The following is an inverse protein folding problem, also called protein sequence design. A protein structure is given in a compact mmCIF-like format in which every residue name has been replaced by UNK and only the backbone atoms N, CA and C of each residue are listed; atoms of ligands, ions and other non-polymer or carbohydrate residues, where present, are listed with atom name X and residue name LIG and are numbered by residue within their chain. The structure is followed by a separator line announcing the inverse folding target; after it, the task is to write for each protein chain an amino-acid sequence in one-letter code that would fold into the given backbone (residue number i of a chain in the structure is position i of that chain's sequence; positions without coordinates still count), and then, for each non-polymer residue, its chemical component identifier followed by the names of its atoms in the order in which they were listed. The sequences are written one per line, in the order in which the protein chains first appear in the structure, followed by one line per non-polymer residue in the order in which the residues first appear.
data_IF_057243100479
#
_entry.id   IF_057243100479
#
_cell.length_a   1.000
_cell.length_b   1.000
_cell.length_c   1.000
_cell.angle_alpha   90.00
_cell.angle_beta   90.00
_cell.angle_gamma   90.00
#
_symmetry.space_group_name_H-M   'P 1'
#
loop_
_entity.id
_entity.type
_entity.pdbx_description
1 polymer ?
#
# COMPACT_ATOMS: atom_id res chain seq x y z
N UNK A 1 -21.15 -69.90 -24.42
CA UNK A 1 -20.97 -68.42 -24.28
C UNK A 1 -19.63 -67.85 -23.68
N UNK A 2 -18.39 -67.80 -23.64
CA UNK A 2 -17.70 -67.13 -22.90
C UNK A 2 -17.66 -65.81 -22.86
N UNK A 3 -18.24 -65.56 -21.90
CA UNK A 3 -18.33 -63.67 -21.28
C UNK A 3 -17.04 -62.82 -21.48
N UNK A 4 -16.99 -61.80 -22.02
CA UNK A 4 -15.84 -60.95 -22.75
C UNK A 4 -15.38 -60.20 -21.69
N UNK A 5 -15.52 -60.75 -20.33
CA UNK A 5 -15.48 -59.63 -19.14
C UNK A 5 -13.88 -59.01 -19.01
N UNK A 6 -13.07 -59.24 -19.55
CA UNK A 6 -11.50 -59.12 -19.76
C UNK A 6 -11.73 -57.63 -20.84
N UNK A 7 -13.21 -57.67 -21.64
CA UNK A 7 -13.30 -56.25 -22.62
C UNK A 7 -13.66 -55.05 -21.81
N UNK A 8 -14.44 -55.40 -21.07
CA UNK A 8 -14.81 -54.53 -19.66
C UNK A 8 -14.17 -53.84 -19.04
N UNK A 9 -13.31 -54.85 -18.58
CA UNK A 9 -11.73 -54.38 -17.49
C UNK A 9 -11.14 -53.34 -18.28
N UNK A 10 -10.48 -54.25 -19.21
CA UNK A 10 -9.90 -52.98 -20.30
C UNK A 10 -10.52 -51.48 -20.69
N UNK A 11 -12.09 -51.59 -20.85
CA UNK A 11 -12.64 -50.05 -21.20
C UNK A 11 -12.52 -49.26 -19.84
N UNK A 12 -13.29 -50.11 -18.76
CA UNK A 12 -12.92 -49.19 -17.54
C UNK A 12 -11.23 -48.44 -17.09
N UNK A 13 -10.00 -49.50 -17.47
CA UNK A 13 -8.49 -49.00 -17.17
C UNK A 13 -8.76 -47.66 -17.96
N UNK A 14 -8.93 -47.50 -19.24
CA UNK A 14 -8.72 -46.35 -20.31
C UNK A 14 -9.90 -45.64 -19.90
N UNK A 15 -11.10 -45.58 -18.66
CA UNK A 15 -11.65 -44.40 -18.18
C UNK A 15 -11.02 -44.06 -17.52
N UNK A 16 -10.43 -44.35 -16.64
CA UNK A 16 -9.64 -44.01 -15.50
C UNK A 16 -8.74 -43.51 -16.22
N UNK A 17 -7.57 -43.95 -16.89
CA UNK A 17 -6.69 -43.66 -17.22
C UNK A 17 -6.97 -42.10 -18.05
N UNK A 18 -7.74 -41.73 -18.47
CA UNK A 18 -8.21 -41.12 -19.35
C UNK A 18 -8.62 -39.52 -17.99
N UNK A 19 -9.95 -40.14 -17.24
CA UNK A 19 -10.35 -39.45 -16.13
C UNK A 19 -9.70 -38.88 -14.98
N UNK A 20 -8.76 -39.55 -14.40
CA UNK A 20 -7.59 -38.99 -13.57
C UNK A 20 -6.87 -37.51 -13.72
N UNK A 21 -5.93 -37.58 -15.42
CA UNK A 21 -5.01 -36.49 -15.76
C UNK A 21 -6.26 -35.55 -16.43
N UNK A 22 -7.42 -35.90 -16.65
CA UNK A 22 -8.02 -34.63 -17.20
C UNK A 22 -8.94 -33.84 -15.76
N UNK A 23 -8.93 -34.76 -14.48
CA UNK A 23 -9.61 -33.89 -13.25
C UNK A 23 -8.19 -33.11 -13.04
N UNK A 24 -7.11 -33.79 -12.89
CA UNK A 24 -5.93 -33.02 -12.42
C UNK A 24 -5.58 -31.95 -13.48
N UNK A 25 -5.66 -31.96 -14.69
CA UNK A 25 -5.17 -30.55 -15.49
C UNK A 25 -6.74 -29.51 -15.36
N UNK A 26 -7.95 -30.11 -15.38
CA UNK A 26 -8.92 -29.01 -15.02
C UNK A 26 -9.37 -28.73 -13.84
N UNK A 27 -8.48 -29.06 -12.90
CA UNK A 27 -8.18 -28.49 -11.63
C UNK A 27 -7.24 -27.31 -11.30
N UNK A 28 -6.21 -27.88 -12.15
CA UNK A 28 -4.95 -26.76 -12.35
C UNK A 28 -5.61 -25.18 -13.29
N UNK A 29 -6.17 -25.85 -14.09
CA UNK A 29 -6.55 -24.65 -15.31
C UNK A 29 -7.74 -23.76 -14.62
N UNK A 30 -8.47 -24.65 -13.53
CA UNK A 30 -9.56 -23.65 -12.87
C UNK A 30 -8.43 -22.92 -11.71
N UNK A 31 -7.59 -23.20 -11.30
CA UNK A 31 -6.93 -22.61 -10.29
C UNK A 31 -6.23 -21.58 -11.07
N UNK A 32 -5.63 -21.47 -11.91
CA UNK A 32 -4.71 -20.64 -12.70
C UNK A 32 -5.84 -19.67 -13.15
N UNK A 33 -7.16 -19.78 -14.26
CA UNK A 33 -8.09 -18.97 -14.62
C UNK A 33 -8.23 -18.23 -13.25
N UNK A 34 -8.66 -18.81 -11.90
CA UNK A 34 -8.72 -17.95 -10.81
C UNK A 34 -7.97 -16.80 -10.38
N UNK A 35 -6.68 -17.46 -10.35
CA UNK A 35 -5.06 -16.32 -10.06
C UNK A 35 -5.22 -15.48 -10.60
N UNK A 36 -5.71 -15.46 -12.27
CA UNK A 36 -5.66 -14.57 -13.06
C UNK A 36 -6.29 -14.00 -12.97
N UNK A 37 -7.85 -14.07 -12.84
CA UNK A 37 -8.90 -13.00 -12.99
C UNK A 37 -8.34 -12.14 -11.80
N UNK A 38 -8.76 -10.96 -12.49
CA UNK A 38 -8.72 -9.49 -11.50
C UNK A 38 -10.52 -9.08 -11.47
N UNK A 39 -10.95 -8.90 -10.10
CA UNK A 39 -12.21 -8.09 -9.84
C UNK A 39 -12.02 -6.49 -10.52
N UNK A 40 -13.25 -5.70 -11.51
CA UNK A 40 -12.81 -4.44 -11.59
C UNK A 40 -13.20 -3.66 -10.01
N UNK A 41 -13.62 -4.26 -9.01
CA UNK A 41 -13.49 -3.34 -7.64
C UNK A 41 -11.88 -3.48 -7.30
N UNK A 42 -11.33 -2.73 -7.19
CA UNK A 42 -9.40 -1.98 -6.85
C UNK A 42 -9.79 -1.20 -5.74
N UNK A 43 -10.42 -0.92 -4.31
CA UNK A 43 -10.43 -0.45 -3.25
C UNK A 43 -9.19 0.03 -2.86
N UNK A 44 -8.73 1.56 -2.23
CA UNK A 44 -7.43 1.97 -1.66
C UNK A 44 -7.92 1.76 -0.51
N UNK A 45 -6.93 1.25 0.37
CA UNK A 45 -7.34 1.31 1.94
C UNK A 45 -6.37 2.17 2.62
N UNK A 46 -7.28 3.09 2.87
CA UNK A 46 -6.56 4.42 3.78
C UNK A 46 -6.35 4.19 5.01
N UNK A 47 -5.01 4.15 5.47
CA UNK A 47 -5.02 4.40 6.84
C UNK A 47 -3.95 5.22 8.24
N UNK A 48 -4.62 6.13 8.81
CA UNK A 48 -4.68 7.23 9.57
C UNK A 48 -3.09 7.25 10.51
N UNK A 49 -2.84 7.81 10.88
CA UNK A 49 -1.72 7.79 11.68
C UNK A 49 -2.12 7.56 13.54
N UNK A 50 -1.27 7.87 14.19
CA UNK A 50 -1.68 8.25 15.65
C UNK A 50 -2.33 9.63 16.11
N UNK A 51 -3.18 9.33 16.93
CA UNK A 51 -4.10 10.56 17.71
C UNK A 51 -5.25 11.00 16.39
N UNK A 52 -5.33 10.35 15.28
CA UNK A 52 -6.12 10.73 15.05
C UNK A 52 -7.25 10.12 14.48
N UNK A 53 -8.92 10.91 14.54
CA UNK A 53 -9.72 10.42 13.99
C UNK A 53 -9.78 9.36 12.58
N UNK A 54 -11.10 8.38 12.42
CA UNK A 54 -11.33 8.43 11.10
C UNK A 54 -11.34 9.76 9.94
N UNK A 55 -11.31 11.03 10.64
CA UNK A 55 -11.95 11.86 9.44
C UNK A 55 -9.89 12.80 9.16
N UNK A 56 -9.22 12.06 9.41
CA UNK A 56 -8.00 12.37 9.15
C UNK A 56 -7.80 12.53 7.67
N UNK A 57 -8.21 11.93 6.76
CA UNK A 57 -8.37 11.84 5.18
C UNK A 57 -8.93 12.82 5.00
N UNK A 58 -10.57 13.25 5.37
CA UNK A 58 -11.32 13.95 4.63
C UNK A 58 -11.16 15.04 4.06
N UNK A 59 -9.96 16.26 4.14
CA UNK A 59 -9.43 17.01 3.47
C UNK A 59 -8.81 16.30 2.24
N UNK A 60 -7.99 15.41 2.20
CA UNK A 60 -7.21 14.72 1.20
C UNK A 60 -8.11 14.05 0.31
N UNK A 61 -9.42 13.21 0.63
CA UNK A 61 -10.57 12.92 0.23
C UNK A 61 -11.32 13.66 -0.73
N UNK A 62 -11.50 14.44 -0.16
CA UNK A 62 -12.01 16.02 -0.91
C UNK A 62 -11.39 16.71 -1.87
N UNK A 63 -9.84 16.85 -1.58
CA UNK A 63 -8.80 17.32 -2.74
C UNK A 63 -9.03 16.63 -4.26
N UNK A 64 -9.06 15.40 -3.81
CA UNK A 64 -9.01 14.17 -4.82
C UNK A 64 -10.23 14.01 -5.46
N UNK A 65 -11.15 14.16 -4.39
CA UNK A 65 -12.57 14.42 -5.53
C UNK A 65 -12.92 15.57 -6.16
N UNK A 66 -12.28 16.59 -6.18
CA UNK A 66 -12.41 17.77 -6.77
C UNK A 66 -11.11 18.05 -8.20
N UNK A 67 -10.42 16.79 -7.69
CA UNK A 67 -8.86 17.00 -9.08
C UNK A 67 -8.96 15.86 -9.94
N UNK A 68 -10.00 14.58 -9.49
CA UNK A 68 -9.77 13.65 -10.40
C UNK A 68 -11.66 13.38 -10.93
N UNK A 69 -10.92 12.90 -12.29
CA UNK A 69 -12.72 12.83 -13.22
C UNK A 69 -13.46 11.71 -12.85
N UNK A 70 -12.93 10.83 -11.94
CA UNK A 70 -14.15 9.86 -11.58
C UNK A 70 -14.26 9.47 -10.37
N UNK A 71 -15.95 9.94 -9.60
CA UNK A 71 -16.10 9.99 -8.78
C UNK A 71 -15.89 8.39 -7.84
N UNK A 72 -15.25 8.81 -6.50
CA UNK A 72 -14.66 8.02 -5.36
C UNK A 72 -15.66 7.69 -4.19
N UNK A 73 -16.74 6.82 -4.14
CA UNK A 73 -17.21 6.79 -3.10
C UNK A 73 -16.52 6.37 -1.92
N UNK A 74 -16.63 6.48 -0.29
CA UNK A 74 -16.01 6.63 0.75
C UNK A 74 -17.01 5.78 1.85
N UNK A 75 -16.34 5.10 2.19
CA UNK A 75 -16.45 4.05 3.44
C UNK A 75 -15.67 4.19 4.40
N UNK A 76 -15.81 4.56 5.13
CA UNK A 76 -14.77 4.86 6.82
C UNK A 76 -15.53 3.41 8.00
N UNK A 77 -14.30 2.79 8.30
CA UNK A 77 -14.66 1.41 9.17
C UNK A 77 -13.51 1.68 10.53
N UNK A 78 -14.52 1.67 11.54
CA UNK A 78 -13.73 2.01 12.96
C UNK A 78 -13.43 0.86 13.42
N UNK A 79 -12.44 0.39 13.86
CA UNK A 79 -11.73 -0.87 14.75
C UNK A 79 -12.59 -0.22 15.62
N UNK A 80 -12.92 -1.03 17.26
CA UNK A 80 -13.12 -0.92 18.54
C UNK A 80 -12.22 -1.73 19.26
N UNK A 81 -11.62 -1.38 20.27
CA UNK A 81 -10.59 -2.31 21.29
C UNK A 81 -11.27 -3.45 21.51
N UNK A 82 -12.66 -4.42 21.33
CA UNK A 82 -13.08 -5.04 21.63
C UNK A 82 -13.22 -5.63 20.27
N UNK A 83 -12.64 -5.21 19.25
CA UNK A 83 -12.67 -5.86 17.34
C UNK A 83 -14.17 -5.70 16.90
N UNK A 84 -14.97 -5.00 17.52
CA UNK A 84 -16.41 -4.77 16.70
C UNK A 84 -15.77 -3.70 16.04
N UNK A 85 -16.62 -3.96 14.48
CA UNK A 85 -16.73 -2.93 13.43
C UNK A 85 -17.73 -2.04 13.03
N UNK A 86 -17.65 -0.80 13.06
CA UNK A 86 -18.33 0.46 13.10
C UNK A 86 -18.08 0.75 11.67
N UNK A 87 -18.86 1.13 10.86
CA UNK A 87 -19.08 1.91 9.71
C UNK A 87 -20.20 2.96 9.35
N UNK A 88 -19.37 3.86 8.35
CA UNK A 88 -20.22 5.60 7.90
C UNK A 88 -19.70 5.31 6.57
N UNK A 89 -20.71 5.71 5.81
CA UNK A 89 -20.53 5.79 4.49
C UNK A 89 -20.75 4.76 3.85
N UNK A 90 -20.68 4.52 2.34
CA UNK A 90 -21.15 3.55 1.38
C UNK A 90 -20.26 3.40 0.18
N UNK A 91 -19.59 2.05 -0.10
CA UNK A 91 -19.14 2.46 -2.05
C UNK A 91 -20.58 2.16 -2.52
N UNK A 92 -20.63 2.83 -3.48
CA UNK A 92 -21.71 3.38 -4.44
C UNK A 92 -21.21 2.15 -5.38
N UNK A 93 -22.83 1.55 -5.73
CA UNK A 93 -22.48 0.47 -7.11
C UNK A 93 -22.11 1.55 -8.32
N UNK A 94 -21.02 0.22 -9.06
CA UNK A 94 -20.52 0.35 -10.64
C UNK A 94 -19.22 1.55 -9.85
N UNK A 95 -18.81 2.02 -8.62
CA UNK A 95 -17.61 2.33 -8.67
C UNK A 95 -16.54 1.24 -8.05
N UNK A 96 -15.31 1.52 -8.88
CA UNK A 96 -14.68 0.38 -9.25
C UNK A 96 -13.27 0.80 -8.52
N UNK A 97 -12.96 1.91 -8.08
CA UNK A 97 -11.72 2.66 -7.15
C UNK A 97 -12.06 3.34 -5.97
N UNK A 98 -13.27 2.79 -4.88
CA UNK A 98 -13.89 3.47 -3.59
C UNK A 98 -12.47 3.51 -2.67
N UNK A 99 -12.64 4.72 -1.91
CA UNK A 99 -11.38 4.72 -1.12
C UNK A 99 -12.27 4.02 0.69
N UNK A 100 -11.55 3.37 0.97
CA UNK A 100 -11.63 3.12 2.10
C UNK A 100 -10.78 3.00 3.68
N UNK A 101 -11.72 4.45 4.03
CA UNK A 101 -10.91 4.24 5.73
C UNK A 101 -11.08 3.82 6.64
N UNK A 102 -10.07 3.23 7.25
CA UNK A 102 -9.75 2.07 8.11
C UNK A 102 -8.88 2.96 9.97
N UNK A 103 -10.28 3.43 10.73
CA UNK A 103 -9.57 3.58 11.50
C UNK A 103 -9.34 2.96 12.90
N UNK A 104 -8.90 2.86 14.08
CA UNK A 104 -9.15 2.50 15.39
C UNK A 104 -9.28 3.28 16.57
N UNK A 105 -10.14 3.02 17.32
CA UNK A 105 -10.64 3.51 18.69
C UNK A 105 -9.25 3.78 19.11
N UNK A 106 -8.92 2.80 19.78
CA UNK A 106 -7.31 3.21 20.34
C UNK A 106 -6.06 2.97 18.74
N UNK A 107 -5.80 4.97 18.82
CA UNK A 107 -5.12 5.14 17.85
C UNK A 107 -3.58 5.90 18.59
N UNK A 108 -3.58 5.29 19.63
CA UNK A 108 -2.44 5.65 20.63
C UNK A 108 -0.74 4.96 19.67
N UNK A 109 0.29 6.26 19.55
CA UNK A 109 1.64 5.73 19.20
C UNK A 109 1.91 4.55 20.07
N UNK A 110 3.42 3.91 19.52
CA UNK A 110 3.66 2.95 20.34
C UNK A 110 3.93 1.84 19.41
N UNK A 111 5.12 0.96 19.86
CA UNK A 111 5.16 -0.46 19.00
C UNK A 111 4.14 -1.09 19.90
N UNK A 112 3.76 -1.14 21.00
CA UNK A 112 2.59 -2.27 20.90
C UNK A 112 1.27 -1.85 20.53
N UNK A 113 1.07 -0.64 20.46
CA UNK A 113 -0.29 -0.39 19.86
C UNK A 113 -0.45 -0.51 18.33
N UNK A 114 0.86 -0.02 17.66
CA UNK A 114 0.95 -0.31 16.24
C UNK A 114 1.23 -1.68 15.54
N UNK A 115 1.43 -2.84 16.64
CA UNK A 115 1.33 -4.39 16.67
C UNK A 115 -0.44 -4.80 16.61
N UNK A 116 -0.89 -4.36 17.37
CA UNK A 116 -2.48 -4.14 17.81
C UNK A 116 -3.42 -4.02 16.58
N UNK A 117 -2.94 -2.86 15.99
CA UNK A 117 -3.38 -1.89 15.13
C UNK A 117 -3.25 -2.69 13.61
N UNK A 118 -2.49 -3.83 13.31
CA UNK A 118 -2.00 -4.34 12.06
C UNK A 118 -2.96 -5.57 12.49
N UNK A 119 -2.97 -6.22 13.57
CA UNK A 119 -3.91 -7.15 13.60
C UNK A 119 -5.66 -6.80 13.84
N UNK A 120 -6.06 -5.80 14.00
CA UNK A 120 -7.39 -5.26 13.84
C UNK A 120 -7.36 -4.80 12.59
N UNK A 121 -6.46 -3.94 11.28
CA UNK A 121 -6.42 -4.53 10.19
C UNK A 121 -6.88 -5.52 9.50
N UNK A 122 -6.22 -6.49 10.04
CA UNK A 122 -6.52 -8.02 9.53
C UNK A 122 -7.79 -8.14 9.27
N UNK A 123 -8.79 -8.09 10.83
CA UNK A 123 -9.72 -8.00 11.40
C UNK A 123 -10.66 -7.47 10.07
N UNK A 124 -10.75 -6.05 9.93
CA UNK A 124 -11.32 -5.45 9.10
C UNK A 124 -10.88 -5.61 7.57
N UNK A 125 -10.01 -5.85 7.05
CA UNK A 125 -9.58 -6.50 5.86
C UNK A 125 -10.42 -7.38 5.53
N UNK A 126 -10.34 -8.46 6.07
CA UNK A 126 -11.24 -10.31 6.12
C UNK A 126 -12.54 -9.86 5.56
N UNK A 127 -13.28 -8.82 6.81
CA UNK A 127 -14.21 -8.31 6.53
C UNK A 127 -14.75 -7.65 5.47
N UNK A 128 -14.34 -6.75 4.52
CA UNK A 128 -14.02 -5.61 3.39
C UNK A 128 -14.18 -6.67 2.51
N UNK A 129 -13.02 -7.70 2.28
CA UNK A 129 -12.27 -8.57 1.14
C UNK A 129 -13.75 -9.67 1.07
N UNK A 130 -14.67 -9.91 2.33
CA UNK A 130 -15.87 -11.23 2.53
C UNK A 130 -16.69 -10.01 1.80
N UNK A 131 -17.07 -9.15 2.11
CA UNK A 131 -18.48 -8.32 2.02
C UNK A 131 -18.45 -7.54 0.62
N UNK A 132 -17.21 -7.38 -0.20
CA UNK A 132 -17.32 -6.60 -1.44
C UNK A 132 -16.25 -7.15 -2.40
N UNK A 133 -15.89 -8.98 -2.33
CA UNK A 133 -15.55 -9.55 -3.07
C UNK A 133 -14.50 -8.99 -3.35
N UNK A 134 -13.71 -7.65 -3.53
CA UNK A 134 -12.43 -7.98 -4.48
C UNK A 134 -11.31 -8.62 -3.84
N UNK A 135 -10.04 -8.53 -4.89
CA UNK A 135 -8.69 -9.70 -4.87
C UNK A 135 -7.47 -9.13 -5.42
N UNK A 136 -7.68 -7.45 -4.71
CA UNK A 136 -6.88 -6.99 -4.94
C UNK A 136 -6.81 -5.27 -4.92
N UNK A 137 -5.91 -4.99 -4.19
CA UNK A 137 -6.50 -3.03 -3.98
C UNK A 137 -5.04 -2.91 -3.73
N UNK A 138 -5.19 -1.51 -3.94
CA UNK A 138 -4.22 -0.43 -3.16
C UNK A 138 -4.06 0.23 -2.05
N UNK A 139 -2.96 0.78 -1.46
CA UNK A 139 -3.01 1.26 0.03
C UNK A 139 -2.11 2.29 0.12
N UNK A 140 -2.95 3.22 1.07
CA UNK A 140 -2.36 4.80 1.75
C UNK A 140 -1.89 4.65 3.04
N UNK A 141 -1.11 4.67 3.73
CA UNK A 141 -0.53 4.80 4.94
C UNK A 141 -0.04 6.27 5.33
N UNK A 142 -0.76 6.87 6.36
CA UNK A 142 0.00 8.05 6.98
C UNK A 142 0.70 8.18 8.40
N UNK A 143 1.67 8.25 8.32
CA UNK A 143 2.19 8.17 9.82
C UNK A 143 2.60 6.63 10.52
N UNK A 144 2.17 5.92 11.47
CA UNK A 144 2.02 4.69 12.18
C UNK A 144 1.12 4.12 11.55
N UNK A 145 -0.23 5.05 10.50
CA UNK A 145 -1.25 3.64 9.70
C UNK A 145 -0.16 3.44 8.54
N UNK A 146 1.45 3.89 8.17
CA UNK A 146 1.80 3.21 6.95
C UNK A 146 2.53 1.78 8.00
N UNK A 147 2.82 1.94 9.07
CA UNK A 147 3.71 1.29 9.88
C UNK A 147 2.66 0.09 10.21
N UNK A 148 1.36 -0.08 10.08
CA UNK A 148 0.13 -0.55 10.54
C UNK A 148 0.28 -1.62 9.20
N UNK A 149 0.24 -0.78 7.93
CA UNK A 149 0.02 -1.32 6.81
C UNK A 149 0.96 -2.17 6.60
N UNK A 150 2.33 -1.82 7.06
CA UNK A 150 3.53 -2.87 6.50
C UNK A 150 3.64 -3.98 7.70
N UNK A 151 3.40 -3.62 8.36
CA UNK A 151 3.01 -5.42 9.33
C UNK A 151 1.99 -6.03 8.69
N UNK A 152 1.11 -5.35 8.23
CA UNK A 152 -0.32 -6.10 7.64
C UNK A 152 -0.05 -7.14 6.73
N UNK A 153 0.74 -6.35 5.89
CA UNK A 153 1.37 -6.94 4.44
C UNK A 153 2.24 -7.80 4.87
N UNK A 154 3.45 -7.99 5.86
CA UNK A 154 4.21 -9.29 6.22
C UNK A 154 3.39 -10.30 6.80
N UNK A 155 2.86 -10.13 7.66
CA UNK A 155 2.48 -11.10 8.49
C UNK A 155 0.85 -11.36 8.60
N UNK A 156 0.13 -10.51 7.46
CA UNK A 156 -1.19 -10.98 7.74
C UNK A 156 -1.74 -11.06 6.41
N UNK A 157 -1.32 -10.80 5.19
CA UNK A 157 -1.52 -10.31 3.63
C UNK A 157 -1.87 -12.13 3.22
N UNK A 158 -0.23 -12.64 3.50
CA UNK A 158 0.29 -13.78 2.96
C UNK A 158 -0.88 -14.82 3.42
N UNK A 159 -1.90 -14.63 4.43
CA UNK A 159 -2.74 -15.78 5.16
C UNK A 159 -3.64 -15.54 4.21
N UNK A 160 -4.36 -14.28 3.60
CA UNK A 160 -5.44 -13.99 2.50
C UNK A 160 -4.92 -14.53 1.16
N UNK A 161 -4.72 -16.06 0.76
CA UNK A 161 -4.36 -16.13 -0.50
C UNK A 161 -5.17 -15.87 -1.58
N UNK A 162 -6.79 -15.14 -1.22
CA UNK A 162 -7.48 -14.71 -2.75
C UNK A 162 -7.35 -13.21 -2.83
N UNK A 163 -6.36 -12.77 -2.08
CA UNK A 163 -6.67 -11.24 -2.22
C UNK A 163 -4.61 -10.94 -2.44
N UNK A 164 -4.35 -9.87 -3.68
CA UNK A 164 -3.15 -9.00 -3.67
C UNK A 164 -3.27 -7.60 -3.30
N UNK A 165 -1.96 -7.42 -2.76
CA UNK A 165 -1.67 -6.19 -2.99
C UNK A 165 -1.00 -5.23 -3.91
N UNK A 166 -1.38 -4.20 -4.51
CA UNK A 166 -0.85 -3.73 -6.18
C UNK A 166 0.12 -2.70 -5.10
N UNK A 167 0.09 -1.74 -4.32
CA UNK A 167 0.76 -0.51 -4.23
C UNK A 167 0.52 -0.56 -3.07
N UNK A 168 1.66 0.14 -2.45
CA UNK A 168 1.65 1.01 -1.17
C UNK A 168 2.17 2.09 -1.23
N UNK A 169 1.66 3.40 -0.82
CA UNK A 169 2.04 4.36 -0.43
C UNK A 169 2.12 4.72 1.02
N UNK A 170 3.19 4.91 1.56
CA UNK A 170 3.70 5.28 3.01
C UNK A 170 4.00 7.07 2.82
N UNK A 171 3.39 7.79 3.85
CA UNK A 171 3.46 9.63 3.57
C UNK A 171 3.85 9.41 5.09
N UNK A 172 5.43 10.11 5.49
CA UNK A 172 5.68 10.36 6.33
C UNK A 172 5.81 9.23 7.93
N UNK A 173 5.74 8.06 7.19
CA UNK A 173 6.03 6.72 8.27
C UNK A 173 7.45 6.39 8.89
N UNK A 174 7.37 6.72 9.90
CA UNK A 174 8.49 6.61 10.79
C UNK A 174 9.24 5.28 11.38
N UNK A 175 9.63 4.56 10.05
CA UNK A 175 9.95 2.86 10.13
C UNK A 175 11.10 3.12 11.36
N UNK A 176 11.68 3.54 11.60
CA UNK A 176 12.42 4.05 13.37
C UNK A 176 11.54 4.43 13.75
N UNK A 177 10.59 4.82 14.19
CA UNK A 177 10.29 5.98 15.19
C UNK A 177 10.50 6.89 15.32
N UNK A 178 10.88 7.59 16.71
CA UNK A 178 11.35 8.98 16.92
C UNK A 178 13.16 9.00 17.21
N UNK A 179 13.69 7.68 16.52
CA UNK A 179 15.24 7.96 16.30
C UNK A 179 15.52 8.61 14.81
N UNK A 180 16.49 9.60 15.09
CA UNK A 180 17.30 10.04 13.65
C UNK A 180 18.26 9.22 13.34
N UNK A 181 18.37 8.10 13.99
CA UNK A 181 19.82 7.53 14.58
C UNK A 181 19.57 6.45 12.91
N UNK A 182 20.44 6.30 11.91
CA UNK A 182 20.79 5.78 11.24
C UNK A 182 21.58 4.13 11.14
N UNK A 183 22.15 3.99 12.78
CA UNK A 183 22.40 2.58 13.05
C UNK A 183 21.85 1.80 13.99
N UNK A 184 21.00 2.69 14.90
CA UNK A 184 20.35 1.89 16.01
C UNK A 184 18.68 1.29 15.40
N UNK A 185 18.94 0.56 15.32
CA UNK A 185 17.04 -0.07 15.03
C UNK A 185 16.05 -0.34 16.15
N UNK A 186 15.40 0.61 16.36
CA UNK A 186 14.40 0.23 16.90
C UNK A 186 13.46 -1.42 16.55
N UNK A 187 12.76 -1.73 18.31
CA UNK A 187 11.88 -2.99 18.02
C UNK A 187 10.73 -3.16 16.57
N UNK A 188 10.05 -1.83 16.20
CA UNK A 188 9.54 -1.83 15.50
C UNK A 188 10.05 -2.35 13.49
N UNK A 189 11.28 -1.41 13.62
CA UNK A 189 12.52 -1.56 12.65
C UNK A 189 13.20 -3.09 12.34
N UNK A 190 13.41 -3.53 13.52
CA UNK A 190 13.87 -5.19 13.69
C UNK A 190 12.55 -6.24 13.16
N UNK A 191 11.41 -5.64 13.67
CA UNK A 191 10.35 -6.73 13.24
C UNK A 191 10.16 -6.79 11.59
N UNK A 192 10.12 -5.60 11.06
CA UNK A 192 10.00 -4.83 9.76
C UNK A 192 10.81 -5.96 9.02
N UNK A 193 12.37 -5.36 9.27
CA UNK A 193 13.24 -6.19 8.29
C UNK A 193 13.59 -8.08 8.69
N UNK A 194 12.92 -8.50 9.60
CA UNK A 194 12.51 -9.53 9.63
C UNK A 194 11.66 -10.14 8.99
N UNK A 195 10.56 -9.50 8.90
CA UNK A 195 9.26 -10.22 8.22
C UNK A 195 9.12 -9.70 6.89
N UNK A 196 10.33 -8.93 6.27
CA UNK A 196 10.34 -8.49 4.81
C UNK A 196 10.41 -9.77 3.69
N UNK A 197 10.93 -10.62 4.68
CA UNK A 197 10.77 -11.72 3.10
C UNK A 197 9.77 -12.11 2.89
N UNK A 198 8.32 -12.04 3.21
CA UNK A 198 7.10 -12.20 2.92
C UNK A 198 6.23 -11.14 2.31
N UNK A 199 6.70 -10.03 2.42
CA UNK A 199 6.40 -8.95 1.14
C UNK A 199 5.86 -9.38 0.11
N UNK A 200 4.44 -9.27 -0.42
CA UNK A 200 4.16 -9.30 -1.77
C UNK A 200 5.27 -9.17 -2.95
N UNK A 201 5.85 -9.93 -3.58
CA UNK A 201 6.72 -9.54 -5.03
C UNK A 201 6.51 -8.62 -5.74
N UNK A 202 4.92 -8.55 -6.30
CA UNK A 202 4.47 -7.62 -7.21
C UNK A 202 3.90 -6.72 -6.70
N UNK A 203 4.14 -6.03 -5.54
CA UNK A 203 4.04 -5.40 -4.69
C UNK A 203 4.88 -4.07 -5.32
N UNK A 204 4.25 -3.12 -5.27
CA UNK A 204 4.70 -1.52 -5.57
C UNK A 204 4.76 -0.42 -4.34
N UNK A 205 5.97 0.25 -4.06
CA UNK A 205 5.84 0.90 -3.28
C UNK A 205 6.45 2.37 -2.93
N UNK A 206 5.66 3.42 -2.98
CA UNK A 206 6.30 4.39 -2.71
C UNK A 206 6.14 5.39 -1.32
N UNK A 207 7.43 5.34 -0.46
CA UNK A 207 7.70 5.98 0.36
C UNK A 207 7.97 7.78 0.39
N UNK A 208 6.68 8.61 0.77
CA UNK A 208 6.93 9.71 0.68
C UNK A 208 7.77 10.28 2.38
N UNK A 209 8.82 10.90 1.75
CA UNK A 209 9.30 11.93 3.64
C UNK A 209 9.25 13.35 3.15
N UNK A 210 8.28 13.50 4.33
CA UNK A 210 8.48 15.23 4.71
C UNK A 210 9.36 16.11 4.70
N UNK A 211 10.04 16.77 4.23
CA UNK A 211 10.75 17.75 5.72
C UNK A 211 10.13 19.30 5.52
N UNK A 212 10.31 19.37 6.96
CA UNK A 212 9.65 20.77 7.04
C UNK A 212 11.01 21.56 7.46
N UNK A 213 11.81 21.28 8.25
CA UNK A 213 13.42 21.26 7.95
C UNK A 213 14.02 20.48 7.62
N UNK A 214 15.06 20.47 6.84
CA UNK A 214 16.25 19.66 6.15
C UNK A 214 16.14 18.55 6.53
N UNK A 215 16.22 17.57 7.49
CA UNK A 215 16.01 16.49 8.40
C UNK A 215 15.16 15.76 9.39
N UNK A 216 13.64 16.95 8.99
CA UNK A 216 12.10 16.39 10.19
C UNK A 216 10.96 17.24 9.37
N UNK A 217 10.02 16.64 9.25
CA UNK A 217 8.66 17.13 9.26
C UNK A 217 8.14 17.44 10.49
N UNK A 218 8.93 18.13 11.53
CA UNK A 218 8.51 18.66 12.88
C UNK A 218 8.46 17.39 13.96
N UNK A 219 7.67 16.18 13.29
CA UNK A 219 7.56 14.78 14.41
C UNK A 219 8.84 14.02 14.44
N UNK A 220 8.65 13.85 12.94
CA UNK A 220 9.52 12.27 12.82
C UNK A 220 10.45 13.03 11.74
N UNK A 221 11.57 12.25 12.68
CA UNK A 221 13.00 12.69 11.50
C UNK A 221 12.95 11.77 9.90
N UNK A 222 13.66 12.37 8.75
CA UNK A 222 13.58 11.96 7.53
C UNK A 222 14.28 10.79 7.73
N UNK A 223 15.41 10.84 8.53
CA UNK A 223 15.94 9.55 9.09
C UNK A 223 15.03 8.26 9.34
N UNK A 224 14.51 8.81 9.86
CA UNK A 224 13.47 7.71 10.38
C UNK A 224 12.12 6.98 9.32
N UNK A 225 12.09 8.25 7.94
CA UNK A 225 11.36 7.60 7.15
C UNK A 225 12.21 6.69 5.73
N UNK A 226 13.45 6.84 5.98
CA UNK A 226 14.21 6.40 4.80
C UNK A 226 14.74 5.07 5.70
N UNK A 227 14.56 4.68 6.61
CA UNK A 227 14.96 3.53 7.27
C UNK A 227 13.75 2.27 6.41
N UNK A 228 12.90 3.01 5.60
CA UNK A 228 12.12 1.90 5.06
C UNK A 228 12.56 1.32 3.53
N UNK A 229 13.73 1.48 3.17
CA UNK A 229 14.68 1.01 2.24
C UNK A 229 14.97 -0.49 2.57
N UNK A 230 15.49 -0.42 4.00
CA UNK A 230 16.02 -1.88 4.68
C UNK A 230 14.92 -2.64 4.53
N UNK A 231 13.48 -1.93 4.54
CA UNK A 231 12.07 -2.97 4.76
C UNK A 231 11.89 -3.13 2.85
N UNK A 232 11.84 -2.57 1.96
CA UNK A 232 11.26 -2.77 0.91
C UNK A 232 12.12 -2.92 -0.49
N UNK A 233 13.31 -2.75 -0.49
CA UNK A 233 14.20 -2.95 -1.21
C UNK A 233 14.83 -4.69 -1.18
N UNK A 234 14.63 -4.93 -2.58
CA UNK A 234 15.05 -6.45 -3.10
C UNK A 234 13.75 -7.17 -2.04
N UNK A 235 12.55 -7.08 -2.13
CA UNK A 235 11.78 -7.55 -1.77
C UNK A 235 10.40 -7.31 -2.46
N UNK A 236 10.08 -6.23 -2.88
CA UNK A 236 9.33 -5.59 -3.65
C UNK A 236 9.59 -5.86 -4.62
N UNK A 237 8.76 -5.60 -5.88
CA UNK A 237 9.10 -5.50 -6.95
C UNK A 237 9.40 -4.12 -7.46
N UNK A 238 8.75 -3.14 -7.09
CA UNK A 238 9.66 -1.44 -7.26
C UNK A 238 9.40 -0.78 -6.04
N UNK A 239 10.47 -0.27 -5.39
CA UNK A 239 10.41 0.72 -4.49
C UNK A 239 11.30 1.98 -4.77
N UNK A 240 10.30 3.00 -4.30
CA UNK A 240 10.63 4.70 -4.21
C UNK A 240 10.33 5.28 -3.61
N UNK A 241 11.43 6.38 -3.09
CA UNK A 241 11.56 7.07 -2.16
C UNK A 241 11.48 8.48 -3.16
N UNK A 242 10.52 9.10 -2.44
CA UNK A 242 9.45 10.53 -2.71
C UNK A 242 10.16 11.45 -1.59
N UNK A 243 10.57 12.38 -1.68
CA UNK A 243 10.96 13.53 -0.38
C UNK A 243 10.20 15.41 -1.27
N UNK A 244 9.26 15.51 -0.43
CA UNK A 244 8.40 16.27 -0.77
C UNK A 244 8.93 17.38 0.57
N UNK A 245 9.03 18.62 0.06
CA UNK A 245 9.52 20.09 0.98
C UNK A 245 8.95 21.55 0.32
N UNK A 246 8.79 22.29 1.19
CA UNK A 246 8.02 23.98 1.26
C UNK A 246 6.96 23.82 1.99
N UNK A 247 6.31 25.11 1.99
CA UNK A 247 5.48 25.12 2.58
C UNK A 247 4.30 23.78 3.11
N UNK A 248 3.41 23.50 4.35
CA UNK A 248 2.31 22.96 4.63
C UNK A 248 3.73 21.22 4.36
N UNK A 249 4.45 21.07 5.02
CA UNK A 249 5.23 19.58 5.04
C UNK A 249 5.06 19.34 6.89
N UNK A 250 4.74 19.54 7.56
CA UNK A 250 4.66 20.00 9.16
C UNK A 250 3.42 18.12 8.61
N UNK A 251 3.69 17.67 9.93
CA UNK A 251 3.43 16.44 9.93
C UNK A 251 1.88 15.32 9.58
N UNK A 252 1.43 16.78 10.34
CA UNK A 252 -0.36 16.61 10.22
C UNK A 252 -0.74 17.46 8.78
N UNK A 253 0.02 17.96 8.23
CA UNK A 253 -0.38 18.84 7.14
C UNK A 253 -0.09 17.82 5.60
N UNK A 254 1.13 16.68 5.66
CA UNK A 254 1.44 16.25 4.89
C UNK A 254 0.46 15.61 3.80
N UNK A 255 -0.59 14.81 4.27
CA UNK A 255 -1.88 14.43 3.33
C UNK A 255 -2.97 14.95 2.65
N UNK A 256 -2.60 16.34 3.12
CA UNK A 256 -3.37 17.52 2.70
C UNK A 256 -2.73 18.26 1.44
N UNK A 257 -1.29 17.78 1.78
CA UNK A 257 -0.38 18.91 0.50
C UNK A 257 -0.40 18.70 -0.97
N UNK A 258 -0.38 19.81 -1.94
CA UNK A 258 -1.25 19.15 -3.11
C UNK A 258 -0.21 18.70 -3.76
N UNK A 259 1.03 18.53 -3.42
CA UNK A 259 2.55 17.47 -3.68
C UNK A 259 1.71 16.21 -3.42
N UNK A 260 1.59 15.44 -1.87
CA UNK A 260 1.14 14.62 -2.24
C UNK A 260 -0.43 13.80 -2.62
N UNK A 261 -1.47 15.25 -2.53
CA UNK A 261 -2.85 14.69 -3.69
C UNK A 261 -2.07 14.35 -5.32
N UNK A 262 -1.21 15.38 -5.92
CA UNK A 262 -0.37 14.71 -7.38
C UNK A 262 -0.05 13.45 -7.39
N UNK A 263 0.87 13.22 -6.26
CA UNK A 263 1.73 11.91 -5.89
C UNK A 263 0.77 10.63 -5.87
N UNK A 264 -0.34 10.71 -5.38
CA UNK A 264 -1.66 9.99 -5.31
C UNK A 264 -2.36 9.98 -6.23
N UNK A 265 -2.74 11.11 -6.94
CA UNK A 265 -3.57 10.69 -8.33
C UNK A 265 -2.21 9.99 -9.60
N UNK A 266 -0.87 10.45 -9.35
CA UNK A 266 0.22 9.82 -10.62
C UNK A 266 0.59 8.28 -10.07
N UNK A 267 0.41 8.02 -8.67
CA UNK A 267 0.78 6.90 -8.54
C UNK A 267 -0.06 6.06 -8.04
N UNK A 268 -0.81 6.14 -7.30
CA UNK A 268 -2.04 5.04 -6.57
C UNK A 268 -3.07 5.38 -7.82
N UNK A 269 -3.78 6.04 -7.86
CA UNK A 269 -4.75 6.24 -8.67
C UNK A 269 -4.40 6.27 -10.55
N UNK A 270 -3.18 6.06 -11.14
CA UNK A 270 -2.42 5.88 -12.59
C UNK A 270 -3.46 6.94 -13.04
N UNK A 271 -3.85 7.99 -12.94
CA UNK A 271 -4.16 8.98 -13.99
C UNK A 271 -3.24 9.31 -14.87
N UNK A 272 -4.00 9.80 -15.72
CA UNK A 272 -2.60 10.87 -16.75
C UNK A 272 -2.86 12.20 -16.65
N UNK A 273 -1.74 12.26 -15.62
CA UNK A 273 -2.12 14.02 -15.18
C UNK A 273 -1.77 15.04 -16.31
N UNK A 274 -2.54 16.07 -16.14
CA UNK A 274 -2.15 17.34 -17.26
C UNK A 274 -0.79 17.36 -17.34
N UNK A 275 -0.25 18.38 -18.94
CA UNK A 275 1.06 18.06 -18.68
C UNK A 275 1.46 19.16 -17.85
N UNK A 276 0.88 20.27 -17.85
CA UNK A 276 1.25 21.38 -16.77
C UNK A 276 1.37 21.11 -15.17
N UNK A 277 0.89 19.90 -14.89
CA UNK A 277 1.06 19.30 -13.97
C UNK A 277 1.89 18.26 -13.48
N UNK A 278 2.37 17.80 -14.76
CA UNK A 278 3.40 16.99 -14.41
C UNK A 278 5.02 17.36 -14.45
N UNK A 279 5.95 16.82 -13.25
CA UNK A 279 7.18 17.08 -13.15
C UNK A 279 7.54 17.43 -14.36
N UNK A 280 8.22 18.31 -15.24
CA UNK A 280 9.11 18.41 -15.73
C UNK A 280 10.74 19.02 -15.73
N UNK A 281 11.42 17.59 -16.32
CA UNK A 281 12.73 17.90 -15.93
C UNK A 281 14.09 19.14 -16.13
N UNK A 282 14.30 20.17 -15.45
CA UNK A 282 14.67 21.11 -15.79
C UNK A 282 15.32 21.15 -17.01
N UNK A 283 14.98 21.60 -18.67
CA UNK A 283 15.85 21.16 -19.89
C UNK A 283 16.97 21.92 -19.47
N UNK A 284 18.55 20.76 -19.65
CA UNK A 284 19.43 21.77 -19.73
C UNK A 284 19.87 22.94 -20.41
N UNK A 285 19.60 23.96 -19.56
CA UNK A 285 19.94 25.26 -20.24
C UNK A 285 21.77 25.21 -20.58
N UNK A 286 22.06 25.21 -21.98
CA UNK A 286 23.24 25.31 -22.67
C UNK A 286 24.05 25.75 -21.81
N UNK A 287 24.76 25.62 -21.04
CA UNK A 287 25.77 26.45 -20.43
C UNK A 287 26.66 27.05 -21.88
N UNK A 288 26.49 28.52 -22.28
CA UNK A 288 27.30 28.71 -23.03
C UNK A 288 28.17 29.22 -22.24
N UNK A 289 29.50 28.59 -22.39
CA UNK A 289 30.73 29.13 -22.36
C UNK A 289 31.30 30.53 -22.70
N UNK A 290 30.83 31.37 -21.27
CA UNK A 290 31.84 32.82 -21.26
C UNK A 290 32.85 32.47 -20.44
N UNK A 291 34.14 32.10 -21.14
CA UNK A 291 35.57 31.87 -20.66
C UNK A 291 35.70 33.42 -19.88
N UNK A 292 35.97 33.55 -18.71
CA UNK A 292 36.57 34.87 -18.12
C UNK A 292 37.76 34.02 -16.64
N UNK A 293 38.89 33.63 -16.85
CA UNK A 293 39.42 33.41 -15.42
C UNK A 293 39.73 34.45 -14.67
N UNK A 294 39.41 34.46 -13.36
CA UNK A 294 39.90 35.55 -12.16
C UNK A 294 39.13 35.23 -11.28
N UNK A 295 40.61 34.18 -10.11
CA UNK A 295 41.15 34.81 -8.44
C UNK A 295 39.90 34.02 -7.53
N UNK A 296 40.07 33.06 -7.22
CA UNK A 296 40.79 33.25 -5.66
C UNK A 296 40.14 32.99 -4.27
N UNK A 297 39.74 32.78 -3.68
CA UNK A 297 39.77 33.17 -2.22
C UNK A 297 38.37 32.27 -1.47
N UNK A 298 38.74 31.11 -0.94
CA UNK A 298 37.97 30.20 0.33
C UNK A 298 38.42 31.16 1.42
N UNK A 299 37.80 31.25 2.37
CA UNK A 299 37.86 30.95 3.79
C UNK A 299 37.02 30.09 4.19
#
# INVERSE_FOLDING_TARGET
MRHSWWRWLILVVVIVAVFIPSQAWLSKRISQYKSDYRTPLNPIIMVPGSSASQDRFDTLITQLRQETKVPHSVLKVKVMEDGQLSYTGSIKRGDNQPFIVIAFENNRDGYSNIVKQAAWLDLAFKDLAKTYRFNHFSALGHSNGGLALSLFMEDYLPKIKSVTADKLMTIATPYNMETDSTTEQTPILKDLINGRKNLPKKLVVYSVAGSETYSSDGTVPANSVNQGKYVFQNQVAHYTQITVTGDNTTHSDLPQNRQIVLLIRQYILQEVLPAKDRYTPPTKQSRNASSDPGETGLP
#
